data_IF_424879127413
#
_entry.id   IF_424879127413
#
_cell.length_a   1.000
_cell.length_b   1.000
_cell.length_c   1.000
_cell.angle_alpha   90.00
_cell.angle_beta   90.00
_cell.angle_gamma   90.00
#
_symmetry.space_group_name_H-M   'P 1'
#
loop_
_entity.id
_entity.type
_entity.pdbx_description
1 polymer ?
#
# COMPACT_ATOMS: atom_id res chain seq x y z
N UNK A 1 22.20 -14.21 5.92
CA UNK A 1 20.95 -14.17 4.67
C UNK A 1 20.46 -12.36 4.43
N UNK A 2 20.36 -11.76 3.70
CA UNK A 2 19.77 -10.61 3.55
C UNK A 2 18.32 -10.93 3.83
N UNK A 3 17.66 -10.68 5.01
CA UNK A 3 16.26 -10.51 5.55
C UNK A 3 15.31 -9.98 4.42
N UNK A 4 14.13 -10.29 4.56
CA UNK A 4 12.93 -9.63 3.69
C UNK A 4 12.68 -7.98 4.03
N UNK A 5 13.03 -7.23 3.57
CA UNK A 5 13.10 -5.42 4.10
C UNK A 5 11.32 -5.24 3.27
N UNK A 6 11.12 -4.29 4.45
CA UNK A 6 9.82 -3.71 4.75
C UNK A 6 10.09 -2.28 3.77
N UNK A 7 9.61 -2.33 2.42
CA UNK A 7 10.15 -0.93 1.60
C UNK A 7 9.31 0.09 2.25
N UNK A 8 9.59 1.34 2.09
CA UNK A 8 8.87 2.86 2.55
C UNK A 8 7.50 2.79 2.04
N UNK A 9 7.02 2.08 1.18
CA UNK A 9 5.53 1.72 0.46
C UNK A 9 4.89 1.15 0.98
N UNK A 10 5.10 -0.19 2.19
CA UNK A 10 4.52 -0.41 2.79
C UNK A 10 3.83 -0.09 4.35
N UNK A 11 2.96 0.98 3.76
CA UNK A 11 2.00 1.40 4.34
C UNK A 11 0.74 1.44 4.29
N UNK A 12 -0.08 1.63 5.56
CA UNK A 12 -1.38 1.19 5.85
C UNK A 12 -2.19 2.12 4.49
N UNK A 13 -1.97 3.42 4.12
CA UNK A 13 -2.44 3.90 2.97
C UNK A 13 -2.02 2.88 1.64
N UNK A 14 -0.98 3.05 1.48
CA UNK A 14 -0.35 2.36 0.11
C UNK A 14 -1.07 0.93 -0.13
N UNK A 15 -1.15 -0.19 0.78
CA UNK A 15 -2.06 -1.45 0.83
C UNK A 15 -3.08 -1.17 0.28
N UNK A 16 -3.79 -0.28 0.57
CA UNK A 16 -5.46 0.44 0.35
C UNK A 16 -5.78 1.04 -1.39
N UNK A 17 -4.35 1.64 -1.55
CA UNK A 17 -4.10 2.29 -2.77
C UNK A 17 -3.59 1.55 -3.63
N UNK A 18 -2.78 1.05 -3.66
CA UNK A 18 -1.66 0.05 -4.40
C UNK A 18 -1.88 -1.19 -4.45
N UNK A 19 -2.56 -1.91 -2.78
CA UNK A 19 -2.29 -3.17 -2.91
C UNK A 19 -3.88 -3.62 -3.21
N UNK A 20 -4.69 -2.34 -3.38
CA UNK A 20 -6.08 -3.07 -3.35
C UNK A 20 -6.95 -3.53 -2.28
N UNK A 21 -5.87 -3.32 -0.93
CA UNK A 21 -6.54 -4.32 0.06
C UNK A 21 -7.63 -3.27 0.68
N UNK A 22 -8.61 -3.85 1.90
CA UNK A 22 -9.41 -3.23 2.68
C UNK A 22 -8.48 -3.09 3.83
N UNK A 23 -8.80 -2.01 4.72
CA UNK A 23 -8.07 -2.15 6.15
C UNK A 23 -9.58 -1.86 7.35
N UNK A 24 -9.86 -3.21 7.87
CA UNK A 24 -10.58 -2.73 8.79
C UNK A 24 -10.00 -2.73 10.49
N UNK A 25 -10.38 -1.53 11.10
CA UNK A 25 -9.27 -1.10 12.35
C UNK A 25 -10.64 -1.89 13.40
N UNK A 26 -9.78 -2.63 14.46
CA UNK A 26 -10.14 -3.67 15.20
C UNK A 26 -9.34 -3.37 16.64
N UNK A 27 -10.24 -3.39 17.33
CA UNK A 27 -10.11 -3.36 19.29
C UNK A 27 -9.47 -4.55 19.64
N UNK A 28 -9.71 -5.76 19.41
CA UNK A 28 -9.06 -6.52 19.72
C UNK A 28 -7.37 -7.01 18.75
N UNK A 29 -6.54 -7.19 20.31
CA UNK A 29 -4.80 -7.24 19.56
C UNK A 29 -4.52 -8.49 18.87
N UNK A 30 -5.30 -9.68 19.58
CA UNK A 30 -5.62 -10.89 18.86
C UNK A 30 -5.75 -10.99 17.15
N UNK A 31 -6.59 -10.05 16.53
CA UNK A 31 -6.81 -9.97 15.19
C UNK A 31 -6.17 -8.47 14.89
N UNK A 32 -4.78 -8.58 14.85
CA UNK A 32 -3.93 -7.17 14.57
C UNK A 32 -3.23 -8.02 13.46
N UNK A 33 -3.03 -7.45 12.75
CA UNK A 33 -2.13 -8.03 10.90
C UNK A 33 -3.10 -9.54 10.52
N UNK A 34 -4.03 -9.62 10.52
CA UNK A 34 -5.10 -10.97 10.43
C UNK A 34 -5.63 -10.87 9.12
N UNK A 35 -5.04 -11.39 8.18
CA UNK A 35 -5.78 -11.21 6.76
C UNK A 35 -6.81 -12.10 6.49
N UNK A 36 -8.23 -11.72 6.22
CA UNK A 36 -9.16 -12.42 6.03
C UNK A 36 -9.51 -12.78 4.35
N UNK A 37 -9.14 -14.66 3.99
CA UNK A 37 -8.49 -14.47 2.57
C UNK A 37 -9.93 -14.24 1.70
N UNK A 38 -11.16 -14.25 1.87
CA UNK A 38 -12.62 -13.75 1.00
C UNK A 38 -12.35 -13.08 0.85
N UNK A 39 -11.86 -11.89 1.38
CA UNK A 39 -12.28 -10.24 0.98
C UNK A 39 -10.67 -9.29 0.90
N UNK A 40 -9.82 -9.62 0.42
CA UNK A 40 -8.29 -8.64 0.88
C UNK A 40 -8.36 -8.30 1.94
N UNK A 41 -9.08 -8.16 3.07
CA UNK A 41 -9.61 -7.39 4.30
C UNK A 41 -8.14 -7.52 5.23
N UNK A 42 -7.40 -7.06 5.95
CA UNK A 42 -6.53 -6.66 6.65
C UNK A 42 -7.28 -6.04 7.82
N UNK A 43 -7.06 -7.04 9.30
CA UNK A 43 -7.21 -6.24 10.15
C UNK A 43 -6.07 -5.76 10.73
N UNK A 44 -6.34 -4.13 11.57
CA UNK A 44 -5.15 -3.59 12.19
C UNK A 44 -5.94 -2.78 13.61
N UNK A 45 -5.28 -3.36 14.94
CA UNK A 45 -5.53 -3.23 16.08
C UNK A 45 -4.75 -1.50 15.96
N UNK A 46 -5.76 -0.54 16.66
CA UNK A 46 -5.52 0.81 16.70
C UNK A 46 -5.16 1.63 17.88
N UNK A 47 -5.25 1.03 18.88
CA UNK A 47 -5.39 1.63 20.07
C UNK A 47 -4.01 1.54 20.62
N UNK A 48 -3.39 2.45 20.07
CA UNK A 48 -1.18 2.93 20.20
C UNK A 48 -1.17 3.91 21.88
N UNK A 49 -2.38 4.10 22.34
CA UNK A 49 -2.46 4.73 23.72
C UNK A 49 -2.53 3.82 25.09
N UNK A 50 -3.44 2.48 24.76
CA UNK A 50 -3.28 1.60 25.07
C UNK A 50 -2.29 0.75 25.54
N UNK A 51 -1.21 0.67 24.33
CA UNK A 51 -0.03 0.13 23.78
C UNK A 51 0.64 0.79 25.19
N UNK A 52 1.17 2.05 24.72
CA UNK A 52 2.05 2.69 25.63
C UNK A 52 2.17 2.75 27.12
N UNK A 53 0.71 2.58 27.50
CA UNK A 53 0.05 2.22 29.21
C UNK A 53 0.97 1.29 29.71
N UNK A 54 1.23 0.36 28.88
CA UNK A 54 1.22 -1.21 28.95
C UNK A 54 2.77 -1.60 28.75
N UNK A 55 3.20 -0.59 28.57
CA UNK A 55 5.06 -1.16 28.11
C UNK A 55 5.45 -1.37 28.64
N UNK A 56 5.66 -1.34 30.39
CA UNK A 56 6.28 -1.89 31.35
C UNK A 56 5.24 -2.88 32.21
N UNK A 57 4.47 -3.40 31.44
CA UNK A 57 3.31 -4.65 31.99
C UNK A 57 4.23 -5.82 32.19
N UNK A 58 3.50 -6.62 33.02
CA UNK A 58 4.07 -7.88 32.93
C UNK A 58 2.77 -8.96 32.00
N UNK A 59 1.69 -8.37 32.05
CA UNK A 59 0.61 -8.91 31.01
C UNK A 59 1.12 -9.21 30.42
N UNK A 60 2.22 -8.68 29.20
CA UNK A 60 2.58 -9.01 27.70
C UNK A 60 3.41 -10.04 27.93
N UNK A 61 3.46 -11.17 27.05
CA UNK A 61 4.25 -11.98 26.76
C UNK A 61 5.70 -11.25 25.96
N UNK A 62 6.59 -11.47 27.18
CA UNK A 62 8.26 -11.14 26.34
C UNK A 62 9.09 -12.08 25.57
N UNK A 63 9.82 -11.88 24.33
CA UNK A 63 10.66 -13.06 24.33
C UNK A 63 11.83 -13.42 24.85
N UNK A 64 12.83 -14.10 24.28
CA UNK A 64 14.23 -14.50 25.44
C UNK A 64 15.19 -13.45 24.35
N UNK A 65 14.59 -12.06 23.60
CA UNK A 65 15.66 -10.78 23.13
C UNK A 65 15.08 -9.84 24.40
N UNK A 66 14.37 -9.96 25.11
CA UNK A 66 13.46 -8.65 25.87
C UNK A 66 12.26 -8.07 25.34
N UNK A 67 12.05 -8.69 24.20
CA UNK A 67 10.79 -7.69 23.70
C UNK A 67 9.52 -7.86 24.11
N UNK A 68 8.50 -7.15 23.94
CA UNK A 68 7.16 -7.58 24.04
C UNK A 68 6.44 -7.23 23.20
N UNK A 69 5.66 -8.10 23.32
CA UNK A 69 4.15 -8.45 21.73
C UNK A 69 3.53 -6.49 21.94
N UNK A 70 3.76 -5.86 23.15
CA UNK A 70 3.32 -4.39 23.19
C UNK A 70 4.12 -3.69 22.14
N UNK A 71 5.77 -3.80 23.01
CA UNK A 71 6.56 -2.99 22.18
C UNK A 71 6.35 -3.10 20.46
N UNK A 72 6.61 -5.14 20.26
CA UNK A 72 6.53 -5.22 18.29
C UNK A 72 5.31 -5.06 17.70
N UNK A 73 4.00 -4.57 18.82
CA UNK A 73 2.58 -4.11 17.96
C UNK A 73 3.28 -2.56 17.58
N UNK A 74 3.39 -1.79 18.70
CA UNK A 74 3.97 -0.36 18.33
C UNK A 74 5.15 -0.19 17.16
N UNK A 75 5.78 -0.94 17.10
CA UNK A 75 6.51 -0.89 16.17
C UNK A 75 5.62 -1.35 14.66
N UNK A 76 5.05 -2.16 14.79
CA UNK A 76 3.96 -2.72 13.41
C UNK A 76 3.15 -1.44 13.04
N UNK A 77 3.15 -0.50 14.54
CA UNK A 77 1.90 0.84 13.74
C UNK A 77 3.40 1.81 13.15
N UNK A 78 4.42 1.63 14.01
CA UNK A 78 5.25 2.70 13.14
C UNK A 78 5.57 2.45 11.75
N UNK A 79 5.43 0.74 11.46
CA UNK A 79 5.76 0.36 9.85
C UNK A 79 4.44 1.33 9.48
N UNK A 80 3.44 0.52 9.78
CA UNK A 80 2.16 1.06 8.56
C UNK A 80 1.81 2.70 8.52
N UNK A 81 1.85 2.87 10.03
CA UNK A 81 1.37 4.71 9.97
C UNK A 81 2.75 4.98 10.56
N UNK A 82 3.26 5.79 9.74
CA UNK A 82 5.03 6.16 9.77
C UNK A 82 4.78 7.79 10.35
N UNK A 83 5.12 8.24 11.47
CA UNK A 83 4.96 9.99 11.65
C UNK A 83 5.25 10.17 11.09
N UNK A 84 6.11 10.65 9.91
CA UNK A 84 6.74 11.15 9.14
C UNK A 84 5.84 11.80 7.90
N UNK A 85 4.97 10.98 7.69
CA UNK A 85 3.99 11.25 6.19
C UNK A 85 2.62 11.90 6.69
N UNK A 86 2.80 13.01 6.51
CA UNK A 86 1.36 14.19 6.42
C UNK A 86 0.24 13.91 5.75
N UNK A 87 0.61 13.21 4.35
CA UNK A 87 -0.81 12.88 3.52
C UNK A 87 -1.50 11.57 4.44
N UNK A 88 -0.75 10.87 4.79
CA UNK A 88 -1.11 9.17 5.71
C UNK A 88 -1.49 9.71 7.24
N UNK A 89 -1.04 10.79 7.12
CA UNK A 89 -1.81 11.36 9.13
C UNK A 89 -3.08 12.24 8.44
N UNK A 90 -3.08 12.82 7.54
CA UNK A 90 -4.45 13.67 7.25
C UNK A 90 -5.31 12.63 6.85
N UNK A 91 -5.20 11.56 6.14
CA UNK A 91 -6.05 10.55 5.59
C UNK A 91 -6.76 9.41 6.98
N UNK A 92 -5.20 9.34 8.30
CA UNK A 92 -5.98 8.35 9.07
C UNK A 92 -6.56 9.48 10.00
N UNK A 93 -6.75 10.76 10.48
CA UNK A 93 -6.75 11.11 11.22
C UNK A 93 -8.54 11.79 10.79
N UNK A 94 -8.76 11.85 9.23
CA UNK A 94 -10.46 11.74 8.40
C UNK A 94 -11.13 10.21 8.68
N UNK A 95 -10.80 8.85 9.20
CA UNK A 95 -11.53 7.62 9.77
C UNK A 95 -11.18 7.81 11.31
N UNK A 96 -10.43 8.40 11.92
CA UNK A 96 -10.29 8.52 13.17
C UNK A 96 -11.38 9.30 13.71
N UNK A 97 -11.73 10.50 13.54
CA UNK A 97 -12.99 11.60 13.39
C UNK A 97 -14.20 10.37 13.05
N UNK A 98 -14.20 9.42 12.26
CA UNK A 98 -15.37 8.81 11.73
C UNK A 98 -15.68 7.68 12.50
N UNK A 99 -14.61 7.15 13.20
CA UNK A 99 -14.88 5.67 13.19
C UNK A 99 -14.49 5.71 15.00
N UNK A 100 -14.05 6.90 15.52
CA UNK A 100 -14.14 6.53 16.63
C UNK A 100 -12.26 5.76 17.52
N UNK A 101 -11.36 6.05 16.17
CA UNK A 101 -9.95 5.41 16.45
C UNK A 101 -8.95 6.31 16.95
N UNK A 102 -7.91 5.91 17.77
CA UNK A 102 -6.73 6.29 18.74
C UNK A 102 -6.16 6.77 17.65
N UNK A 103 -5.41 8.64 17.68
CA UNK A 103 -5.25 9.11 17.22
C UNK A 103 -3.37 8.91 17.21
N UNK A 104 -3.13 8.53 18.48
CA UNK A 104 -1.89 8.19 19.13
C UNK A 104 -1.11 6.52 18.08
N UNK A 105 -2.24 6.17 17.11
CA UNK A 105 -1.26 4.96 16.01
C UNK A 105 -0.87 5.89 15.40
N UNK A 106 -0.52 7.12 15.07
CA UNK A 106 0.11 7.75 13.79
C UNK A 106 1.32 8.67 14.21
N UNK A 107 1.01 8.50 15.92
CA UNK A 107 2.84 9.06 16.73
C UNK A 107 2.93 7.71 17.63
N UNK A 108 3.82 6.19 16.65
CA UNK A 108 4.48 5.83 17.56
C UNK A 108 5.68 5.99 16.85
N UNK A 109 7.33 5.50 17.61
CA UNK A 109 8.54 6.20 17.25
C UNK A 109 8.76 5.46 15.98
N UNK A 110 9.68 6.23 15.59
CA UNK A 110 10.46 5.82 14.21
C UNK A 110 10.84 5.11 14.01
N UNK A 111 10.46 4.08 13.14
CA UNK A 111 11.44 2.62 12.71
C UNK A 111 12.34 3.08 11.74
N UNK A 112 13.52 2.77 12.18
CA UNK A 112 15.06 3.16 11.32
C UNK A 112 14.70 1.83 10.31
N UNK A 113 15.74 2.25 9.31
CA UNK A 113 15.33 1.20 7.87
C UNK A 113 15.75 0.04 8.42
N UNK A 114 17.05 0.51 9.08
CA UNK A 114 17.75 -1.28 9.73
C UNK A 114 16.68 -2.25 10.41
N UNK A 115 15.57 -1.65 11.43
CA UNK A 115 14.80 -1.97 11.90
C UNK A 115 12.95 -2.49 11.47
N UNK A 116 12.67 -2.33 9.82
CA UNK A 116 12.58 -2.74 8.84
C UNK A 116 12.41 -4.54 8.15
N UNK A 117 12.98 -5.22 8.76
CA UNK A 117 13.35 -6.10 8.83
C UNK A 117 12.42 -7.28 8.67
N UNK A 118 11.57 -7.79 8.19
CA UNK A 118 10.50 -8.80 8.76
C UNK A 118 10.59 -9.32 9.93
N UNK A 119 12.35 -10.12 10.04
CA UNK A 119 12.81 -11.07 10.85
C UNK A 119 13.09 -10.62 12.30
N UNK A 120 13.33 -9.19 12.36
CA UNK A 120 13.00 -8.63 13.63
C UNK A 120 11.44 -8.07 14.05
N UNK A 121 10.56 -8.89 13.72
CA UNK A 121 9.20 -9.30 13.90
C UNK A 121 9.14 -10.81 14.71
N UNK A 122 8.90 -11.18 15.68
CA UNK A 122 8.69 -12.59 16.23
C UNK A 122 7.32 -13.08 16.43
N UNK A 123 6.37 -12.06 17.20
CA UNK A 123 4.75 -12.45 17.04
C UNK A 123 4.27 -12.19 15.97
N UNK A 124 4.45 -11.02 15.34
CA UNK A 124 3.85 -10.87 14.52
C UNK A 124 4.29 -11.10 12.92
N UNK A 125 5.36 -11.85 12.91
CA UNK A 125 6.13 -12.66 11.41
C UNK A 125 5.45 -12.89 10.52
N UNK A 126 4.48 -14.11 11.03
CA UNK A 126 3.88 -14.84 10.07
C UNK A 126 2.86 -13.93 9.33
N UNK A 127 2.03 -13.43 9.49
CA UNK A 127 1.15 -12.44 9.57
C UNK A 127 1.47 -11.23 8.72
N UNK A 128 2.88 -10.45 9.23
CA UNK A 128 3.34 -9.64 8.53
C UNK A 128 4.13 -10.24 6.72
N UNK A 129 4.02 -11.55 6.83
CA UNK A 129 4.73 -12.16 5.82
C UNK A 129 3.69 -12.00 4.92
N UNK A 130 2.42 -13.28 5.17
CA UNK A 130 1.42 -13.34 4.35
C UNK A 130 0.95 -12.06 3.67
N UNK A 131 0.86 -10.47 4.75
CA UNK A 131 0.39 -9.21 4.29
C UNK A 131 1.56 -8.80 3.23
N UNK A 132 3.07 -9.25 3.83
CA UNK A 132 3.63 -8.70 2.49
C UNK A 132 3.90 -8.93 1.38
N UNK A 133 3.27 -10.51 1.03
CA UNK A 133 2.91 -11.51 0.11
C UNK A 133 2.12 -11.20 -0.95
N UNK A 134 0.99 -11.15 -0.37
CA UNK A 134 -0.32 -10.60 -0.57
C UNK A 134 -0.35 -9.11 -1.14
N UNK A 135 0.71 -8.26 -0.76
CA UNK A 135 0.89 -6.44 -1.22
C UNK A 135 2.15 -6.76 -2.03
N UNK A 136 3.30 -7.38 -2.42
CA UNK A 136 3.82 -7.73 -3.78
C UNK A 136 3.21 -8.38 -4.28
N UNK A 137 2.30 -9.66 -4.47
CA UNK A 137 1.53 -10.11 -5.38
C UNK A 137 0.44 -9.16 -5.92
N UNK A 138 -0.46 -7.88 -5.01
CA UNK A 138 -0.98 -7.41 -5.97
C UNK A 138 -1.15 -6.72 -7.13
N UNK A 139 -1.52 -7.01 -8.10
CA UNK A 139 -1.24 -6.17 -9.48
C UNK A 139 -2.52 -5.09 -9.65
N UNK A 140 -1.70 -3.82 -9.98
CA UNK A 140 -2.92 -2.36 -9.81
C UNK A 140 -3.92 -2.65 -10.93
N UNK A 141 -4.90 -2.48 -10.80
CA UNK A 141 -6.25 -2.87 -11.56
C UNK A 141 -6.54 -1.53 -12.25
N UNK A 142 -6.17 -0.66 -11.93
CA UNK A 142 -6.73 0.44 -13.02
C UNK A 142 -5.36 1.70 -13.21
N UNK A 143 -5.65 2.60 -14.17
CA UNK A 143 -4.25 3.49 -14.55
C UNK A 143 -3.78 4.21 -13.61
N UNK A 144 -4.83 4.52 -12.58
CA UNK A 144 -4.57 5.63 -11.29
C UNK A 144 -3.68 4.61 -10.70
N UNK A 145 -3.72 3.36 -10.77
CA UNK A 145 -2.79 2.11 -9.77
C UNK A 145 -1.92 2.37 -10.07
N UNK A 146 -1.54 1.93 -11.40
CA UNK A 146 -0.47 1.84 -12.52
C UNK A 146 0.67 3.14 -12.11
N UNK A 147 0.03 4.22 -12.33
CA UNK A 147 0.73 5.21 -12.45
C UNK A 147 1.31 5.60 -10.74
N UNK A 148 0.82 5.65 -9.80
CA UNK A 148 1.44 5.43 -8.61
C UNK A 148 2.22 4.26 -8.35
N UNK A 149 1.76 3.10 -9.05
CA UNK A 149 2.47 2.27 -8.42
C UNK A 149 4.42 2.10 -8.92
N UNK A 150 5.02 2.34 -8.02
CA UNK A 150 6.60 2.54 -8.47
C UNK A 150 7.55 1.01 -7.88
N UNK A 151 6.66 0.12 -7.78
CA UNK A 151 7.41 -1.03 -7.13
C UNK A 151 8.33 -1.81 -7.93
N UNK A 152 7.79 -1.96 -9.38
CA UNK A 152 8.66 -2.55 -10.35
C UNK A 152 8.66 -1.39 -11.51
N UNK A 153 10.01 -0.83 -11.48
CA UNK A 153 9.89 0.19 -12.59
C UNK A 153 10.31 -0.10 -14.19
N UNK A 154 10.08 -1.32 -14.32
CA UNK A 154 10.50 -1.85 -15.67
C UNK A 154 9.10 -2.27 -16.09
N UNK A 155 7.83 -2.77 -15.43
CA UNK A 155 7.11 -3.47 -15.86
C UNK A 155 6.07 -1.93 -15.81
N UNK A 156 6.32 -1.21 -15.02
CA UNK A 156 5.66 0.34 -15.30
C UNK A 156 6.08 0.90 -16.64
N UNK A 157 6.88 0.80 -16.99
CA UNK A 157 7.84 1.45 -18.61
C UNK A 157 7.48 0.84 -19.91
N UNK A 158 7.39 -0.40 -19.50
CA UNK A 158 6.54 -1.48 -20.93
C UNK A 158 4.69 -1.45 -21.00
N UNK A 159 4.11 -0.99 -19.50
CA UNK A 159 3.03 -0.55 -19.62
C UNK A 159 3.00 1.01 -20.36
N UNK A 160 3.28 1.85 -19.96
CA UNK A 160 3.50 3.30 -20.94
C UNK A 160 4.07 2.85 -22.07
N UNK A 161 5.06 2.23 -22.29
CA UNK A 161 5.49 2.09 -23.96
C UNK A 161 4.14 1.18 -24.71
N UNK A 162 3.45 0.40 -24.07
CA UNK A 162 2.33 -0.32 -24.71
C UNK A 162 1.15 0.60 -25.23
N UNK A 163 0.68 1.89 -24.10
CA UNK A 163 -0.01 2.53 -24.30
C UNK A 163 0.53 3.13 -25.42
N UNK A 164 1.13 4.20 -25.61
CA UNK A 164 2.29 5.19 -26.05
C UNK A 164 2.33 4.47 -27.50
N UNK A 165 2.44 3.24 -27.84
CA UNK A 165 2.69 2.32 -29.45
C UNK A 165 1.18 2.43 -30.03
N UNK A 166 0.22 2.15 -29.01
CA UNK A 166 -0.89 1.48 -29.35
C UNK A 166 -1.77 2.70 -30.08
N UNK A 167 -1.64 4.61 -28.89
CA UNK A 167 -2.40 5.63 -28.72
C UNK A 167 -2.08 6.19 -30.21
N UNK A 168 -0.24 6.47 -29.82
CA UNK A 168 0.09 6.88 -31.10
C UNK A 168 -0.19 6.75 -32.56
N UNK A 169 0.18 4.99 -32.73
CA UNK A 169 -0.59 4.57 -34.12
C UNK A 169 -1.83 4.46 -34.18
N UNK A 170 -2.74 4.72 -33.80
CA UNK A 170 -4.11 4.84 -33.61
C UNK A 170 -3.87 6.21 -34.48
N UNK A 171 -3.68 7.06 -33.65
CA UNK A 171 -3.97 8.93 -33.68
C UNK A 171 -3.08 8.81 -35.62
N UNK A 172 -1.81 8.49 -35.48
CA UNK A 172 -1.43 8.58 -37.26
C UNK A 172 -1.99 7.96 -37.95
N UNK A 173 -3.05 6.75 -38.14
CA UNK A 173 -3.77 6.35 -39.07
C UNK A 173 -5.02 6.73 -39.10
N UNK A 174 -5.37 7.25 -38.21
CA UNK A 174 -6.89 7.97 -38.15
C UNK A 174 -6.39 9.57 -38.77
N UNK A 175 -5.27 10.30 -38.96
CA UNK A 175 -5.03 10.93 -39.41
C UNK A 175 -4.73 10.87 -40.77
N UNK A 176 -4.43 9.73 -41.11
CA UNK A 176 -3.94 9.75 -42.78
C UNK A 176 -5.20 9.06 -43.48
N UNK A 177 -6.22 8.22 -42.56
CA UNK A 177 -7.76 7.76 -43.47
C UNK A 177 -8.25 9.14 -43.31
N UNK A 178 -8.11 10.49 -42.18
CA UNK A 178 -8.98 11.78 -42.53
C UNK A 178 -8.42 12.03 -43.65
N UNK A 179 -7.32 12.32 -44.14
CA UNK A 179 -6.30 12.72 -45.19
C UNK A 179 -7.20 12.45 -45.68
N UNK A 180 -7.00 11.13 -46.28
CA UNK A 180 -7.32 10.69 -47.82
C UNK A 180 -8.92 10.60 -47.85
N UNK A 181 -9.36 10.38 -46.81
CA UNK A 181 -11.23 10.84 -46.99
C UNK A 181 -11.86 12.53 -47.42
N UNK A 182 -10.97 13.19 -47.14
CA UNK A 182 -11.01 14.50 -47.54
C UNK A 182 -10.72 15.15 -48.89
N UNK A 183 -9.38 14.36 -49.50
CA UNK A 183 -8.90 14.21 -50.71
C UNK A 183 -9.68 13.26 -51.78
N UNK A 184 -10.62 12.15 -51.30
CA UNK A 184 -11.11 11.14 -52.22
C UNK A 184 -12.71 12.27 -52.01
N UNK A 185 -13.29 12.71 -51.29
CA UNK A 185 -14.45 13.63 -51.47
C UNK A 185 -13.79 14.73 -52.08
N UNK A 186 -12.97 15.44 -52.29
CA UNK A 186 -12.37 16.99 -52.88
C UNK A 186 -12.19 16.29 -54.72
N UNK A 187 -11.91 15.34 -54.77
CA UNK A 187 -11.97 14.30 -56.48
C UNK A 187 -13.19 14.23 -56.77
N UNK A 188 -14.13 13.36 -55.83
CA UNK A 188 -14.94 13.24 -56.44
C UNK A 188 -16.20 14.11 -56.82
N UNK A 189 -15.85 15.26 -55.87
CA UNK A 189 -16.95 17.22 -56.45
C UNK A 189 -15.68 17.57 -57.26
N UNK A 190 -14.98 17.71 -57.65
CA UNK A 190 -14.60 18.41 -58.74
C UNK A 190 -14.06 16.79 -59.80
N UNK A 191 -14.94 16.52 -60.06
CA UNK A 191 -14.39 15.46 -61.64
C UNK A 191 -14.21 16.54 -62.59
N UNK A 192 -12.74 16.34 -62.68
CA UNK A 192 -11.87 16.37 -64.24
C UNK A 192 -11.66 15.18 -65.23
#
# INVERSE_FOLDING_TARGET
EEGVKLEKLFTAQDLTRIGGMKITWVNNLADHLLMHDDDNVVSIFHYASFLKLHQNSELFPRDSDGNSLVEETLRTLALLLPPYNDELRTWFQKQAKRLGLDVEATNCDHLKPEDRQIEKFKYWHERLTILKETFDDAEPKSVKQWWRDRRKPVQWYNFWLAIVLIVGLTVVFGLIQSIEGALQVYKAYYPS
#
